data_IF_255087411138
#
_entry.id   IF_255087411138
#
_cell.length_a   1.000
_cell.length_b   1.000
_cell.length_c   1.000
_cell.angle_alpha   90.00
_cell.angle_beta   90.00
_cell.angle_gamma   90.00
#
_symmetry.space_group_name_H-M   'P 1'
#
loop_
_entity.id
_entity.type
_entity.pdbx_description
1 polymer ?
#
# COMPACT_ATOMS: atom_id res chain seq x y z
N UNK A 1 -21.21 27.19 -7.62
CA UNK A 1 -20.46 25.87 -7.23
C UNK A 1 -21.06 25.44 -5.93
N UNK A 2 -21.00 24.27 -5.82
CA UNK A 2 -21.81 23.97 -4.67
C UNK A 2 -20.33 23.43 -3.57
N UNK A 3 -20.56 23.94 -2.66
CA UNK A 3 -18.86 23.37 -1.50
C UNK A 3 -18.64 22.28 -1.95
N UNK A 4 -17.42 21.62 -2.23
CA UNK A 4 -16.83 20.85 -1.52
C UNK A 4 -17.11 19.93 -0.16
N UNK A 5 -17.52 18.69 0.07
CA UNK A 5 -17.73 18.07 0.99
C UNK A 5 -16.96 17.46 1.69
N UNK A 6 -16.83 17.88 2.76
CA UNK A 6 -16.25 17.28 4.25
C UNK A 6 -15.59 15.99 4.23
N UNK A 7 -14.71 16.25 4.97
CA UNK A 7 -14.04 14.60 5.63
C UNK A 7 -14.79 13.54 6.41
N UNK A 8 -15.90 14.27 7.00
CA UNK A 8 -16.88 14.01 7.99
C UNK A 8 -18.10 13.87 6.96
N UNK A 9 -18.53 14.45 5.50
CA UNK A 9 -19.69 14.06 4.80
C UNK A 9 -19.13 12.94 3.76
N UNK A 10 -18.09 12.92 3.74
CA UNK A 10 -17.77 12.06 2.86
C UNK A 10 -17.77 10.40 3.77
N UNK A 11 -17.18 10.68 4.55
CA UNK A 11 -17.22 9.04 5.59
C UNK A 11 -18.44 8.81 6.17
N UNK A 12 -19.47 9.82 6.40
CA UNK A 12 -20.88 9.61 6.55
C UNK A 12 -21.83 8.72 5.03
N UNK A 13 -21.06 8.91 3.62
CA UNK A 13 -21.32 8.43 2.86
C UNK A 13 -20.35 7.15 2.84
N UNK A 14 -19.63 6.52 3.07
CA UNK A 14 -19.26 5.26 3.32
C UNK A 14 -20.00 3.90 3.58
N UNK A 15 -20.31 2.97 2.38
CA UNK A 15 -20.62 1.79 2.45
C UNK A 15 -20.81 0.78 3.74
N UNK A 16 -19.84 1.04 4.39
CA UNK A 16 -19.69 0.64 5.60
C UNK A 16 -19.65 1.11 7.22
N UNK A 17 -20.10 0.33 8.11
CA UNK A 17 -20.19 0.89 9.51
C UNK A 17 -19.05 0.87 10.43
N UNK A 18 -18.31 -0.06 9.67
CA UNK A 18 -16.79 -0.29 10.37
C UNK A 18 -15.55 -0.11 9.32
N UNK A 19 -15.28 0.83 9.93
CA UNK A 19 -13.83 1.00 8.87
C UNK A 19 -12.68 0.78 8.98
N UNK A 20 -11.91 -0.37 8.37
CA UNK A 20 -10.28 -0.01 8.54
C UNK A 20 -9.39 1.26 8.23
N UNK A 21 -7.92 1.47 8.31
CA UNK A 21 -7.20 2.60 8.37
C UNK A 21 -7.24 2.26 6.85
N UNK A 22 -7.45 1.49 6.14
CA UNK A 22 -7.60 1.58 4.72
C UNK A 22 -8.55 2.40 4.05
N UNK A 23 -9.90 1.95 4.52
CA UNK A 23 -11.18 2.44 4.41
C UNK A 23 -10.95 3.85 4.79
N UNK A 24 -10.71 4.21 5.89
CA UNK A 24 -10.83 5.92 6.05
C UNK A 24 -9.78 6.90 4.94
N UNK A 25 -8.71 6.01 4.92
CA UNK A 25 -8.01 6.59 3.52
C UNK A 25 -8.56 7.00 2.83
N UNK A 26 -9.29 5.91 1.82
CA UNK A 26 -9.72 6.21 1.15
C UNK A 26 -10.93 6.98 0.57
N UNK A 27 -11.81 6.67 1.95
CA UNK A 27 -13.09 7.94 1.90
C UNK A 27 -12.40 9.06 2.07
N UNK A 28 -11.93 9.53 3.15
CA UNK A 28 -11.21 10.36 3.16
C UNK A 28 -9.79 11.31 1.95
N UNK A 29 -9.44 10.27 1.49
CA UNK A 29 -8.35 10.73 0.68
C UNK A 29 -7.13 11.52 1.43
N UNK A 30 -6.82 11.16 2.50
CA UNK A 30 -6.40 10.75 3.30
C UNK A 30 -4.95 10.01 3.02
N UNK A 31 -3.63 9.88 3.43
CA UNK A 31 -2.61 8.93 3.33
C UNK A 31 -3.21 7.61 4.63
N UNK A 32 -3.14 6.36 4.73
CA UNK A 32 -2.85 5.57 5.50
C UNK A 32 -1.97 6.17 6.84
N UNK A 33 -0.77 6.27 6.67
CA UNK A 33 -0.07 6.87 7.47
C UNK A 33 -0.77 8.00 8.64
N UNK A 34 -1.21 9.19 7.72
CA UNK A 34 -1.60 10.08 8.21
C UNK A 34 -3.00 9.90 8.97
N UNK A 35 -3.67 8.65 8.68
CA UNK A 35 -4.77 8.48 9.71
C UNK A 35 -4.55 7.38 11.21
N UNK A 36 -3.24 6.76 10.62
CA UNK A 36 -2.11 5.76 12.03
C UNK A 36 -1.58 6.57 12.88
N UNK A 37 -1.14 8.05 12.37
CA UNK A 37 -0.96 8.74 12.99
C UNK A 37 -2.23 9.65 14.00
N UNK A 38 -3.55 9.74 13.18
CA UNK A 38 -4.76 10.61 13.83
C UNK A 38 -5.13 9.52 15.09
N UNK A 39 -5.45 8.36 14.91
CA UNK A 39 -5.31 7.13 15.74
C UNK A 39 -4.55 6.97 17.11
N UNK A 40 -3.43 8.10 17.13
CA UNK A 40 -2.84 8.54 18.31
C UNK A 40 -2.94 9.71 18.87
N UNK A 41 -4.21 10.47 17.94
CA UNK A 41 -4.26 11.41 19.22
C UNK A 41 -5.81 11.52 19.60
N UNK A 42 -5.84 12.33 21.70
CA UNK A 42 -6.68 12.15 22.27
C UNK A 42 -8.23 12.20 21.89
N UNK A 43 -8.88 11.16 22.29
CA UNK A 43 -10.08 11.19 21.82
C UNK A 43 -10.77 10.45 20.38
N UNK A 44 -9.71 9.81 19.92
CA UNK A 44 -9.70 9.09 18.75
C UNK A 44 -10.77 8.00 18.96
N UNK A 45 -11.64 7.55 18.19
CA UNK A 45 -12.56 6.73 18.33
C UNK A 45 -11.76 5.19 18.64
N UNK A 46 -12.30 4.72 20.17
CA UNK A 46 -11.35 3.19 20.52
C UNK A 46 -12.19 2.01 18.88
N UNK A 47 -11.58 1.61 19.24
CA UNK A 47 -11.34 0.32 17.86
C UNK A 47 -12.27 -0.78 18.58
N UNK A 48 -13.44 -1.23 17.82
CA UNK A 48 -14.37 -2.23 17.96
C UNK A 48 -13.56 -3.67 18.14
N UNK A 49 -13.51 -4.75 18.60
CA UNK A 49 -13.48 -6.09 19.18
C UNK A 49 -13.51 -6.15 17.99
N UNK A 50 -12.47 -6.85 17.05
CA UNK A 50 -12.49 -7.58 16.08
C UNK A 50 -11.37 -8.69 16.09
N UNK A 51 -11.05 -9.58 15.25
CA UNK A 51 -9.92 -10.50 14.60
C UNK A 51 -8.36 -9.95 14.57
N UNK A 52 -7.67 -10.41 15.60
CA UNK A 52 -6.66 -9.84 16.10
C UNK A 52 -5.36 -9.19 14.86
N UNK A 53 -6.01 -9.00 13.74
CA UNK A 53 -4.94 -8.84 12.72
C UNK A 53 -5.23 -7.50 11.82
N UNK A 54 -6.33 -6.68 11.83
CA UNK A 54 -6.59 -5.42 11.50
C UNK A 54 -7.52 -4.77 12.43
N UNK A 55 -6.77 -3.01 12.29
CA UNK A 55 -7.68 -1.93 13.27
C UNK A 55 -8.57 -1.94 12.76
N UNK A 56 -10.51 -1.89 12.86
CA UNK A 56 -11.24 -1.47 12.64
C UNK A 56 -12.36 -0.32 13.84
N UNK A 57 -12.64 0.84 13.29
CA UNK A 57 -13.55 2.12 13.83
C UNK A 57 -14.85 2.18 13.29
N UNK A 58 -15.65 2.13 14.11
CA UNK A 58 -16.57 2.74 14.19
C UNK A 58 -17.15 4.13 12.77
N UNK A 59 -17.65 3.68 12.02
CA UNK A 59 -18.03 4.71 11.06
C UNK A 59 -18.18 6.28 11.23
N UNK A 60 -19.64 5.99 12.65
CA UNK A 60 -20.26 7.38 13.13
C UNK A 60 -19.36 7.88 13.83
N UNK A 61 -18.14 7.43 14.71
CA UNK A 61 -17.50 7.79 15.74
C UNK A 61 -16.08 8.57 15.24
N UNK A 62 -15.39 7.88 14.18
CA UNK A 62 -15.02 8.38 13.09
C UNK A 62 -15.40 9.88 12.42
N UNK A 63 -16.12 9.72 12.03
CA UNK A 63 -17.15 10.97 11.21
C UNK A 63 -17.40 12.03 12.11
N UNK A 64 -17.74 11.81 13.50
CA UNK A 64 -17.88 12.74 14.80
C UNK A 64 -16.53 12.87 14.95
N UNK A 65 -15.73 12.79 15.14
CA UNK A 65 -14.42 13.39 15.14
C UNK A 65 -13.29 13.74 14.02
N UNK A 66 -13.80 13.38 12.97
CA UNK A 66 -13.17 14.24 11.99
C UNK A 66 -14.49 15.68 12.17
N UNK A 67 -15.46 15.63 12.41
CA UNK A 67 -16.23 16.96 12.20
C UNK A 67 -15.56 17.56 13.49
N UNK A 68 -15.42 17.62 14.44
CA UNK A 68 -15.00 17.96 15.25
C UNK A 68 -13.35 18.54 15.17
N UNK A 69 -12.47 17.55 14.32
CA UNK A 69 -11.71 18.03 13.83
C UNK A 69 -10.80 18.51 12.92
N UNK A 70 -11.61 18.45 11.81
CA UNK A 70 -11.70 19.24 10.88
C UNK A 70 -11.96 20.48 10.78
N UNK A 71 -12.50 20.96 11.29
CA UNK A 71 -12.82 22.38 11.91
C UNK A 71 -11.67 22.86 12.67
N UNK A 72 -10.27 22.39 13.04
CA UNK A 72 -9.27 22.89 13.22
C UNK A 72 -8.26 23.00 12.83
N UNK A 73 -8.84 23.61 11.05
CA UNK A 73 -7.48 23.96 10.52
C UNK A 73 -8.24 25.63 9.84
N UNK A 74 -7.90 26.49 11.14
CA UNK A 74 -8.44 27.77 10.28
C UNK A 74 -7.31 28.32 9.33
N UNK A 75 -7.88 29.32 8.47
CA UNK A 75 -7.30 29.47 7.94
C UNK A 75 -7.46 31.10 8.42
N UNK A 76 -5.66 31.49 8.50
CA UNK A 76 -6.08 33.25 9.44
C UNK A 76 -5.79 33.99 8.49
N UNK A 77 -6.64 33.84 7.41
CA UNK A 77 -6.72 34.75 6.30
C UNK A 77 -8.10 35.25 6.04
N UNK A 78 -8.62 33.92 6.02
CA UNK A 78 -10.06 33.95 6.27
C UNK A 78 -10.95 34.50 7.92
N UNK A 79 -9.88 34.52 8.95
CA UNK A 79 -10.57 34.82 10.49
C UNK A 79 -10.69 36.29 10.15
N UNK A 80 -12.21 36.48 10.94
CA UNK A 80 -12.53 37.68 11.28
C UNK A 80 -12.09 38.80 12.20
N UNK A 81 -12.08 39.37 11.78
CA UNK A 81 -11.33 40.97 12.88
C UNK A 81 -9.37 41.47 12.42
N UNK A 82 -9.70 42.53 12.81
CA UNK A 82 -8.05 42.86 12.29
C UNK A 82 -6.80 42.18 13.24
N UNK A 83 -5.69 42.30 12.35
CA UNK A 83 -4.14 42.16 13.37
C UNK A 83 -4.16 43.26 14.57
N UNK A 84 -4.62 44.10 14.57
CA UNK A 84 -4.59 44.60 16.01
C UNK A 84 -5.34 44.54 17.21
N UNK A 85 -6.61 43.96 16.91
CA UNK A 85 -7.50 43.42 17.94
C UNK A 85 -7.02 43.13 18.81
N UNK A 86 -7.25 43.58 20.25
CA UNK A 86 -7.00 42.32 21.26
C UNK A 86 -7.89 41.36 21.93
N UNK A 87 -7.91 40.49 21.86
CA UNK A 87 -9.30 39.53 22.03
C UNK A 87 -8.73 38.63 23.45
N UNK A 88 -9.53 37.85 24.15
CA UNK A 88 -9.95 37.21 24.97
C UNK A 88 -9.95 35.43 24.53
N UNK A 89 -9.93 34.76 24.93
CA UNK A 89 -9.69 33.29 24.94
C UNK A 89 -11.01 32.72 24.55
N UNK A 90 -12.22 33.59 25.16
CA UNK A 90 -13.80 33.35 24.55
C UNK A 90 -13.80 34.44 22.99
N UNK A 91 -13.47 34.99 22.76
CA UNK A 91 -12.63 35.67 21.27
C UNK A 91 -12.66 35.06 20.35
N UNK A 92 -11.34 34.56 20.74
CA UNK A 92 -10.37 33.72 20.33
C UNK A 92 -11.34 32.40 19.55
N UNK A 93 -12.10 31.47 20.61
CA UNK A 93 -12.93 30.61 20.38
C UNK A 93 -14.10 30.84 19.34
N UNK A 94 -14.82 31.52 19.75
CA UNK A 94 -15.81 32.42 18.85
C UNK A 94 -15.05 32.75 17.32
N UNK A 95 -14.52 33.35 17.38
CA UNK A 95 -13.97 33.80 15.56
C UNK A 95 -12.94 32.30 15.10
N UNK A 96 -12.60 31.87 15.59
CA UNK A 96 -11.59 30.48 15.32
C UNK A 96 -12.81 29.18 15.23
N UNK A 97 -14.23 29.54 15.30
CA UNK A 97 -14.94 27.93 15.88
C UNK A 97 -14.48 27.06 16.87
N UNK A 98 -13.77 27.18 17.51
CA UNK A 98 -12.85 25.97 18.06
C UNK A 98 -13.81 25.91 19.44
N UNK A 99 -13.87 25.12 20.40
CA UNK A 99 -14.33 24.86 21.61
C UNK A 99 -13.68 25.64 22.72
N UNK A 100 -14.04 26.77 23.52
CA UNK A 100 -13.46 27.54 24.30
C UNK A 100 -12.54 26.37 25.39
N UNK A 101 -13.06 25.55 25.31
CA UNK A 101 -12.27 24.61 26.53
C UNK A 101 -10.80 24.45 25.54
N UNK A 102 -10.98 23.52 24.68
CA UNK A 102 -9.58 23.61 23.79
C UNK A 102 -8.82 25.01 23.69
N UNK A 103 -9.17 26.18 23.46
CA UNK A 103 -8.23 27.57 23.23
C UNK A 103 -8.11 27.65 24.74
N UNK A 104 -8.97 27.54 25.73
CA UNK A 104 -8.20 27.80 26.81
C UNK A 104 -6.87 26.68 27.33
N UNK A 105 -6.70 25.71 27.36
CA UNK A 105 -5.94 24.52 27.25
C UNK A 105 -4.59 25.31 26.60
N UNK A 106 -4.73 25.60 25.25
CA UNK A 106 -2.88 25.87 24.51
C UNK A 106 -2.28 26.95 25.25
N UNK A 107 -2.57 27.75 26.02
CA UNK A 107 -1.60 28.49 27.08
C UNK A 107 -0.33 27.59 27.86
N UNK A 108 -1.21 26.42 28.63
CA UNK A 108 -0.71 25.69 29.28
C UNK A 108 -0.01 24.30 28.52
N UNK A 109 -0.50 23.96 27.17
CA UNK A 109 -0.13 22.91 26.84
C UNK A 109 1.03 23.35 25.78
N UNK A 110 1.10 24.59 25.31
CA UNK A 110 2.33 24.68 24.55
C UNK A 110 3.27 25.71 25.44
N UNK A 111 3.36 25.75 26.37
CA UNK A 111 4.44 26.58 27.21
C UNK A 111 5.54 26.64 26.90
N UNK A 112 6.04 25.39 26.96
CA UNK A 112 7.26 24.97 27.03
C UNK A 112 7.82 23.94 25.27
N UNK A 113 6.87 24.72 24.30
CA UNK A 113 6.89 23.88 23.66
C UNK A 113 7.78 25.02 22.68
N UNK A 114 8.98 24.31 21.43
CA UNK A 114 9.62 25.17 20.33
C UNK A 114 8.50 26.14 19.89
N UNK A 115 7.77 26.74 19.83
CA UNK A 115 6.47 27.65 19.00
C UNK A 115 5.40 27.54 20.38
N UNK A 116 5.82 28.27 21.59
CA UNK A 116 4.57 28.80 22.41
C UNK A 116 3.27 29.67 22.06
N UNK A 117 2.60 29.62 22.77
CA UNK A 117 1.26 30.43 22.11
C UNK A 117 1.41 31.59 22.96
N UNK A 118 1.30 32.77 22.22
CA UNK A 118 1.39 34.13 22.42
C UNK A 118 1.35 34.58 24.07
N UNK A 119 1.99 35.43 24.75
CA UNK A 119 1.82 35.29 25.94
C UNK A 119 0.14 36.74 25.82
N UNK A 120 -0.46 36.46 27.22
CA UNK A 120 -1.74 37.29 27.38
C UNK A 120 -0.69 38.58 28.32
N UNK A 121 -1.54 39.64 27.81
CA UNK A 121 -0.77 41.15 28.35
C UNK A 121 -1.57 41.14 29.81
N UNK A 122 -1.40 41.80 30.96
CA UNK A 122 -1.80 42.18 32.25
C UNK A 122 -3.88 42.50 32.36
N UNK A 123 -4.38 42.37 31.13
CA UNK A 123 -5.61 42.34 31.35
C UNK A 123 -5.89 40.82 30.86
N UNK A 124 -5.09 40.05 30.70
CA UNK A 124 -5.73 38.78 29.87
C UNK A 124 -6.15 38.73 28.70
N UNK A 125 -5.80 39.49 28.29
CA UNK A 125 -6.06 39.78 26.24
C UNK A 125 -4.88 39.44 25.70
N UNK A 126 -5.26 39.25 24.45
CA UNK A 126 -4.01 38.42 23.42
C UNK A 126 -4.27 39.12 22.09
N UNK A 127 -2.84 39.59 21.44
CA UNK A 127 -2.90 39.97 20.48
C UNK A 127 -3.49 39.45 19.18
N UNK A 128 -4.41 39.69 18.31
CA UNK A 128 -5.02 38.74 17.83
C UNK A 128 -4.52 37.95 16.15
N UNK A 129 -3.55 39.29 15.69
CA UNK A 129 -2.17 39.31 14.44
C UNK A 129 -1.29 38.22 15.17
N UNK A 130 -0.80 38.23 16.16
CA UNK A 130 -0.01 37.20 17.11
C UNK A 130 -0.68 35.72 17.25
N UNK A 131 -2.21 35.67 17.60
CA UNK A 131 -2.72 34.48 17.17
C UNK A 131 -2.82 33.93 16.27
N UNK A 132 -3.13 34.46 15.11
CA UNK A 132 -3.47 34.47 13.63
C UNK A 132 -2.13 33.35 13.18
N UNK A 133 -0.61 34.24 13.25
CA UNK A 133 0.53 33.71 13.30
C UNK A 133 0.79 32.67 13.94
N UNK A 134 0.17 32.52 14.84
CA UNK A 134 0.65 31.25 15.85
C UNK A 134 0.02 30.21 15.48
N UNK A 135 -1.33 30.09 14.75
CA UNK A 135 -2.40 29.68 14.54
C UNK A 135 -1.99 29.03 13.06
N UNK A 136 -1.50 29.98 12.19
CA UNK A 136 -0.90 29.60 10.84
C UNK A 136 0.11 28.73 11.06
N UNK A 137 1.45 29.15 11.79
CA UNK A 137 2.60 28.07 11.80
C UNK A 137 2.38 26.85 12.27
N UNK A 138 1.35 26.55 12.98
CA UNK A 138 0.67 25.33 13.38
C UNK A 138 -0.62 24.32 12.76
N UNK A 139 -0.91 25.31 11.78
CA UNK A 139 -2.25 24.89 10.83
C UNK A 139 -1.39 23.97 9.66
N UNK A 140 0.10 23.99 9.17
CA UNK A 140 0.72 24.11 8.53
C UNK A 140 1.54 23.03 8.88
N UNK A 141 1.27 22.72 10.35
CA UNK A 141 2.29 20.97 10.85
C UNK A 141 0.82 19.78 11.58
N UNK A 142 0.01 20.51 11.28
CA UNK A 142 -0.76 19.25 12.20
C UNK A 142 -2.61 19.37 11.56
N UNK A 143 -3.20 18.14 11.40
CA UNK A 143 -4.56 18.00 10.92
C UNK A 143 -4.18 17.43 9.38
N UNK A 144 -5.89 16.34 9.31
CA UNK A 144 -5.56 16.06 8.19
C UNK A 144 -5.92 16.96 7.14
N UNK A 145 -5.29 17.13 5.58
CA UNK A 145 -5.86 17.80 4.52
C UNK A 145 -6.49 16.66 3.56
N UNK A 146 -7.70 17.03 3.82
CA UNK A 146 -8.29 15.57 2.38
C UNK A 146 -7.27 16.33 0.82
N UNK A 147 -6.70 16.08 0.12
CA UNK A 147 -6.13 16.50 -1.10
C UNK A 147 -7.06 16.00 -1.78
N UNK A 148 -7.84 17.52 -2.10
CA UNK A 148 -8.56 17.32 -3.38
C UNK A 148 -10.21 16.34 -3.01
N UNK A 149 -11.05 16.92 -4.09
CA UNK A 149 -12.20 15.53 -4.49
C UNK A 149 -11.76 14.59 -4.35
N UNK A 150 -11.91 13.46 -4.24
CA UNK A 150 -11.82 12.07 -4.48
C UNK A 150 -12.27 12.37 -5.96
N UNK A 151 -11.02 11.42 -7.17
CA UNK A 151 -11.32 11.81 -8.09
C UNK A 151 -13.06 11.55 -8.63
N UNK A 152 -13.73 12.54 -9.24
CA UNK A 152 -15.02 12.04 -9.80
C UNK A 152 -14.57 10.46 -10.75
N UNK A 153 -15.54 9.78 -10.80
CA UNK A 153 -15.14 8.56 -11.17
C UNK A 153 -14.51 9.19 -13.08
N UNK A 154 -13.53 9.08 -13.04
CA UNK A 154 -12.81 9.34 -13.78
C UNK A 154 -13.32 8.46 -15.51
N UNK A 155 -13.90 8.75 -16.06
CA UNK A 155 -13.56 8.11 -17.25
C UNK A 155 -12.23 7.48 -17.52
N UNK A 156 -12.23 6.40 -17.46
CA UNK A 156 -10.70 5.76 -17.35
C UNK A 156 -9.98 6.45 -18.28
N UNK A 157 -8.73 6.92 -17.19
CA UNK A 157 -7.34 7.34 -17.62
C UNK A 157 -6.63 6.02 -18.03
N UNK A 158 -6.67 5.64 -19.23
CA UNK A 158 -6.09 4.41 -19.79
C UNK A 158 -4.22 4.27 -19.64
N UNK A 159 -4.01 4.77 -18.79
CA UNK A 159 -2.64 5.03 -18.21
C UNK A 159 -2.98 5.18 -17.12
N UNK A 160 -2.28 4.36 -16.19
CA UNK A 160 -1.44 3.86 -14.82
C UNK A 160 -0.20 4.58 -15.34
N UNK A 161 -0.33 5.51 -14.10
CA UNK A 161 1.46 5.86 -13.45
C UNK A 161 1.94 5.01 -12.81
N UNK A 162 3.19 4.38 -14.06
CA UNK A 162 4.14 3.60 -13.15
C UNK A 162 4.65 3.77 -12.27
N UNK A 163 4.73 3.38 -10.95
CA UNK A 163 4.72 3.12 -9.98
C UNK A 163 6.62 3.15 -10.29
N UNK A 164 7.82 3.92 -11.16
CA UNK A 164 8.97 3.85 -11.22
C UNK A 164 9.81 3.28 -10.39
N UNK A 165 9.43 3.33 -9.13
CA UNK A 165 9.84 2.98 -7.81
C UNK A 165 9.95 1.64 -6.92
N UNK A 166 10.45 0.79 -6.77
CA UNK A 166 10.40 -0.45 -5.71
C UNK A 166 11.12 -0.19 -4.67
N UNK A 167 9.85 -0.43 -3.87
CA UNK A 167 10.88 0.04 -2.22
C UNK A 167 11.01 -2.00 -1.45
N UNK A 168 12.18 -1.96 -0.28
CA UNK A 168 12.35 -3.42 0.28
C UNK A 168 11.18 -4.30 0.50
N UNK A 169 10.19 -3.29 0.67
CA UNK A 169 8.82 -4.70 1.11
C UNK A 169 8.04 -5.28 -0.26
N UNK A 170 8.27 -4.01 -1.59
CA UNK A 170 8.06 -4.51 -2.59
C UNK A 170 8.97 -6.15 -3.02
N UNK A 171 10.36 -6.04 -3.45
CA UNK A 171 11.33 -6.65 -3.17
C UNK A 171 10.62 -8.11 -2.00
N UNK A 172 10.57 -7.93 -1.27
CA UNK A 172 10.02 -9.01 -0.21
C UNK A 172 8.89 -9.52 -1.03
N UNK A 173 7.85 -9.23 -1.65
CA UNK A 173 6.74 -9.77 -1.94
C UNK A 173 7.14 -10.07 -3.41
N UNK A 174 8.35 -9.64 -4.25
CA UNK A 174 8.56 -10.08 -5.79
C UNK A 174 8.81 -11.25 -5.53
N UNK A 175 9.84 -11.72 -4.19
CA UNK A 175 10.75 -12.68 -4.33
C UNK A 175 9.88 -13.60 -3.68
N UNK A 176 9.37 -13.55 -3.10
CA UNK A 176 8.33 -14.58 -1.65
C UNK A 176 9.35 -14.66 -0.47
N UNK A 177 10.84 -14.10 -0.71
CA UNK A 177 11.54 -14.50 0.09
C UNK A 177 11.62 -13.70 1.92
N UNK A 178 11.50 -14.17 2.91
CA UNK A 178 11.56 -13.17 3.84
C UNK A 178 12.85 -11.79 3.98
N UNK A 179 12.13 -10.66 4.95
CA UNK A 179 12.87 -10.06 4.94
C UNK A 179 14.48 -9.53 5.47
N UNK A 180 14.84 -10.43 6.31
CA UNK A 180 16.60 -10.84 6.05
C UNK A 180 17.12 -11.48 5.18
N UNK A 181 16.43 -12.72 3.95
CA UNK A 181 16.83 -12.71 2.66
C UNK A 181 17.25 -11.49 2.02
N UNK A 182 15.72 -10.72 2.12
CA UNK A 182 15.92 -9.31 1.22
C UNK A 182 16.41 -8.61 1.25
N UNK A 183 17.05 -8.40 2.97
CA UNK A 183 18.05 -7.71 3.48
C UNK A 183 19.46 -7.38 2.93
N UNK A 184 19.86 -9.11 2.57
CA UNK A 184 21.06 -9.67 2.26
C UNK A 184 21.26 -9.29 0.91
N UNK A 185 20.07 -9.83 0.19
CA UNK A 185 19.76 -9.21 -1.64
C UNK A 185 20.13 -7.99 -1.88
N UNK A 186 19.38 -6.76 -1.13
CA UNK A 186 19.58 -5.67 -1.55
C UNK A 186 21.58 -4.98 -1.24
N UNK A 187 21.91 -5.92 -0.42
CA UNK A 187 23.32 -5.61 0.00
C UNK A 187 24.26 -6.23 -0.88
N UNK A 188 23.82 -7.09 -2.04
CA UNK A 188 24.42 -7.56 -3.15
C UNK A 188 25.45 -6.22 -4.14
N UNK A 189 26.15 -5.63 -4.44
CA UNK A 189 26.94 -4.73 -4.57
C UNK A 189 26.15 -4.39 -6.41
N UNK A 190 25.42 -5.22 -7.35
CA UNK A 190 25.09 -5.04 -8.06
C UNK A 190 23.68 -4.75 -7.70
N UNK A 191 23.05 -4.90 -6.85
CA UNK A 191 21.73 -4.17 -6.38
C UNK A 191 21.45 -3.01 -5.45
N UNK A 192 22.78 -2.79 -4.89
CA UNK A 192 23.13 -2.04 -3.83
C UNK A 192 23.66 -0.38 -5.06
N UNK A 193 23.80 -0.77 -5.68
CA UNK A 193 24.38 0.34 -6.50
C UNK A 193 23.40 0.77 -7.14
N UNK A 194 22.04 0.13 -7.59
CA UNK A 194 21.14 1.07 -8.18
C UNK A 194 20.57 1.69 -7.07
N UNK A 195 20.60 1.63 -6.17
CA UNK A 195 19.75 2.07 -4.88
C UNK A 195 20.13 3.49 -4.48
N UNK A 196 18.85 4.19 -4.88
CA UNK A 196 18.68 5.67 -4.20
C UNK A 196 18.09 6.03 -2.89
N UNK A 197 18.29 6.78 -2.21
CA UNK A 197 17.79 7.08 -1.07
C UNK A 197 16.96 8.22 -0.94
N UNK A 198 16.12 7.99 -0.67
CA UNK A 198 14.79 8.66 -0.59
C UNK A 198 13.95 8.92 0.72
N UNK A 199 14.40 10.54 1.50
CA UNK A 199 14.17 10.16 2.86
C UNK A 199 15.14 9.21 4.16
N UNK A 200 14.00 8.39 4.29
CA UNK A 200 14.72 7.59 5.37
C UNK A 200 14.78 5.91 4.64
N UNK A 201 14.17 6.07 3.66
CA UNK A 201 13.89 4.38 2.63
C UNK A 201 15.14 4.44 1.72
N UNK A 202 15.58 3.09 1.30
CA UNK A 202 16.35 3.01 -0.47
C UNK A 202 15.09 2.69 -1.25
N UNK A 203 15.09 3.10 -2.42
CA UNK A 203 14.40 2.87 -3.26
C UNK A 203 15.45 2.49 -4.24
N UNK A 204 14.70 1.80 -5.77
CA UNK A 204 14.93 1.12 -6.77
C UNK A 204 14.26 1.14 -8.06
N UNK A 205 14.68 1.73 -9.26
CA UNK A 205 14.45 1.91 -10.28
C UNK A 205 13.25 0.62 -10.70
N UNK A 206 12.54 0.18 -11.24
CA UNK A 206 11.62 -0.77 -11.62
C UNK A 206 12.11 -1.74 -12.93
N UNK A 207 12.90 -0.12 -13.88
CA UNK A 207 13.18 -0.44 -14.91
C UNK A 207 14.18 -1.76 -15.17
N UNK A 208 14.78 -0.98 -14.06
CA UNK A 208 16.44 -1.75 -14.07
C UNK A 208 16.30 -2.90 -12.83
N UNK A 209 15.80 -2.77 -11.85
CA UNK A 209 15.65 -3.77 -10.78
C UNK A 209 14.93 -4.81 -11.32
N UNK A 210 14.28 -4.88 -11.81
CA UNK A 210 13.53 -6.02 -12.50
C UNK A 210 13.90 -6.77 -13.10
N UNK A 211 14.26 -6.64 -14.49
CA UNK A 211 15.68 -7.58 -15.32
C UNK A 211 16.41 -8.00 -14.19
N UNK A 212 16.91 -7.36 -13.64
CA UNK A 212 18.24 -8.02 -12.44
C UNK A 212 17.40 -8.78 -11.69
N UNK A 213 16.59 -8.88 -11.45
CA UNK A 213 16.06 -9.44 -10.24
C UNK A 213 15.48 -11.33 -11.40
N UNK A 214 14.67 -10.78 -12.42
CA UNK A 214 14.98 -12.17 -13.59
C UNK A 214 16.52 -12.97 -13.81
N UNK A 215 17.21 -12.15 -14.07
CA UNK A 215 18.44 -12.74 -14.45
C UNK A 215 19.14 -13.38 -13.51
N UNK A 216 19.08 -12.92 -12.19
CA UNK A 216 19.45 -13.40 -11.10
C UNK A 216 18.56 -14.92 -10.29
N UNK A 217 17.94 -15.18 -11.35
CA UNK A 217 16.81 -16.18 -10.81
C UNK A 217 16.15 -16.35 -9.52
N UNK A 218 15.97 -14.89 -9.22
CA UNK A 218 14.69 -14.82 -8.30
C UNK A 218 13.48 -14.12 -8.52
N UNK A 219 13.34 -14.25 -9.31
CA UNK A 219 11.92 -14.38 -10.12
C UNK A 219 11.76 -15.68 -10.89
N UNK A 220 10.52 -15.42 -11.07
CA UNK A 220 10.41 -17.24 -12.16
C UNK A 220 10.55 -16.69 -14.09
N UNK A 221 11.22 -17.24 -14.48
CA UNK A 221 11.47 -16.75 -16.04
C UNK A 221 10.23 -16.64 -17.10
N UNK A 222 9.78 -17.89 -16.15
CA UNK A 222 8.39 -18.41 -17.33
C UNK A 222 7.12 -18.47 -15.92
N UNK A 223 5.83 -18.85 -16.72
CA UNK A 223 5.05 -19.65 -15.84
C UNK A 223 3.89 -18.83 -15.29
N UNK A 224 3.15 -19.54 -14.59
CA UNK A 224 2.32 -18.35 -13.34
C UNK A 224 2.64 -17.76 -12.08
N UNK A 225 2.89 -16.63 -12.53
CA UNK A 225 3.54 -15.76 -11.69
C UNK A 225 2.40 -15.95 -10.26
N UNK A 226 2.99 -15.48 -9.12
CA UNK A 226 2.41 -15.70 -7.79
C UNK A 226 1.68 -14.63 -7.21
N UNK A 227 0.18 -14.66 -6.61
CA UNK A 227 -0.48 -13.61 -6.61
C UNK A 227 0.39 -12.60 -5.70
N UNK A 228 1.05 -12.16 -5.02
CA UNK A 228 2.06 -11.48 -4.98
C UNK A 228 2.88 -10.78 -5.14
N UNK A 229 3.55 -11.67 -6.36
CA UNK A 229 4.28 -11.10 -7.51
C UNK A 229 3.19 -10.47 -8.45
N UNK A 230 2.62 -10.86 -9.06
CA UNK A 230 1.22 -9.95 -9.90
C UNK A 230 0.59 -8.66 -8.85
N UNK A 231 0.51 -8.64 -8.06
CA UNK A 231 -0.03 -7.90 -7.23
C UNK A 231 1.34 -6.61 -7.06
N UNK A 232 2.60 -6.66 -6.86
CA UNK A 232 3.37 -6.00 -7.42
C UNK A 232 3.56 -5.79 -8.65
N UNK A 233 3.54 -6.70 -9.47
CA UNK A 233 3.78 -6.05 -10.87
C UNK A 233 2.84 -5.24 -11.92
N UNK A 234 1.41 -5.24 -10.57
CA UNK A 234 0.04 -4.10 -10.96
C UNK A 234 0.08 -3.14 -11.06
N UNK A 235 0.71 -2.87 -9.05
CA UNK A 235 1.06 -2.20 -8.84
C UNK A 235 1.95 -0.93 -9.63
N UNK A 236 2.71 -1.49 -9.62
CA UNK A 236 3.87 -0.70 -10.87
C UNK A 236 3.36 -0.76 -11.72
N UNK A 237 2.33 -0.77 -12.64
CA UNK A 237 1.52 -0.78 -13.94
C UNK A 237 1.75 -1.74 -15.41
N UNK A 238 2.71 -2.65 -14.77
CA UNK A 238 3.47 -3.84 -15.84
C UNK A 238 2.38 -4.66 -15.70
N UNK A 239 1.19 -5.07 -15.07
CA UNK A 239 0.26 -5.54 -15.31
C UNK A 239 -1.39 -5.01 -14.90
N UNK A 240 -2.12 -5.68 -15.86
CA UNK A 240 -3.77 -5.30 -15.51
C UNK A 240 -4.28 -5.95 -14.03
N UNK A 241 -4.78 -4.82 -13.34
CA UNK A 241 -5.99 -5.21 -12.38
C UNK A 241 -6.39 -6.36 -12.39
N UNK A 242 -6.76 -6.22 -13.47
CA UNK A 242 -8.26 -7.30 -14.00
C UNK A 242 -7.78 -7.72 -15.48
N UNK A 243 -7.99 -9.29 -15.88
CA UNK A 243 -7.89 -9.50 -17.21
C UNK A 243 -6.98 -10.07 -17.76
N UNK A 244 -6.55 -9.97 -18.95
CA UNK A 244 -4.87 -10.61 -20.04
C UNK A 244 -4.38 -9.46 -19.95
N UNK A 245 -3.01 -9.42 -19.85
CA UNK A 245 -1.88 -8.19 -20.06
C UNK A 245 -2.07 -7.72 -21.42
N UNK A 246 -1.80 -6.63 -22.19
CA UNK A 246 -1.58 -5.68 -23.37
C UNK A 246 -0.41 -6.41 -24.08
N UNK A 247 -0.42 -6.61 -25.31
CA UNK A 247 0.35 -6.70 -26.03
C UNK A 247 1.64 -5.84 -25.85
N UNK A 248 1.59 -4.82 -25.32
CA UNK A 248 2.88 -3.61 -24.79
C UNK A 248 3.50 -4.31 -23.66
N UNK A 249 2.42 -4.53 -22.67
CA UNK A 249 2.49 -5.42 -21.32
C UNK A 249 3.49 -6.53 -21.45
N UNK A 250 3.11 -7.22 -22.19
CA UNK A 250 3.77 -8.65 -22.62
C UNK A 250 5.04 -9.03 -23.28
N UNK A 251 5.36 -7.31 -24.32
CA UNK A 251 6.73 -7.03 -24.65
C UNK A 251 7.66 -6.15 -23.96
N UNK A 252 7.39 -5.28 -22.92
CA UNK A 252 7.77 -4.98 -21.65
C UNK A 252 8.66 -5.99 -20.49
N UNK A 253 7.56 -7.30 -20.29
CA UNK A 253 7.76 -8.00 -19.70
C UNK A 253 8.65 -9.29 -20.05
N UNK A 254 8.90 -9.16 -21.25
CA UNK A 254 9.53 -9.85 -22.23
C UNK A 254 10.54 -9.27 -22.11
N UNK A 255 11.63 -8.12 -22.20
CA UNK A 255 12.01 -7.37 -21.99
C UNK A 255 12.61 -7.39 -20.63
N UNK A 256 11.86 -7.82 -19.70
CA UNK A 256 12.69 -8.22 -18.41
C UNK A 256 12.87 -9.30 -18.40
N UNK A 257 12.78 -10.22 -19.31
CA UNK A 257 12.95 -11.73 -19.43
C UNK A 257 11.84 -12.54 -18.73
N UNK A 258 10.57 -12.08 -18.47
CA UNK A 258 9.30 -12.77 -18.25
C UNK A 258 8.57 -13.05 -19.74
N UNK A 259 8.29 -14.78 -19.65
CA UNK A 259 7.53 -15.31 -20.12
C UNK A 259 6.44 -15.93 -20.35
N UNK A 260 4.96 -15.35 -20.44
CA UNK A 260 3.94 -15.39 -19.83
C UNK A 260 3.43 -17.20 -19.88
N UNK A 261 3.91 -17.23 -21.47
CA UNK A 261 3.70 -18.90 -22.10
C UNK A 261 4.90 -19.31 -21.87
N UNK A 262 5.90 -19.21 -21.27
CA UNK A 262 6.88 -19.89 -21.17
C UNK A 262 8.14 -20.01 -22.75
N UNK A 263 8.85 -19.81 -22.27
CA UNK A 263 10.32 -19.74 -23.27
C UNK A 263 10.12 -20.88 -24.01
N UNK A 264 10.40 -20.34 -25.79
CA UNK A 264 10.01 -21.44 -26.66
C UNK A 264 10.94 -23.01 -25.98
N UNK A 265 11.48 -23.39 -25.82
CA UNK A 265 12.43 -24.60 -25.03
C UNK A 265 10.98 -25.26 -24.08
N UNK A 266 10.65 -23.91 -23.04
CA UNK A 266 9.63 -24.50 -22.11
C UNK A 266 8.28 -24.90 -22.90
N UNK A 267 7.97 -24.20 -23.65
CA UNK A 267 6.85 -24.39 -24.94
C UNK A 267 7.26 -26.14 -25.43
N UNK A 268 8.22 -26.13 -26.04
CA UNK A 268 8.88 -27.31 -26.73
C UNK A 268 8.69 -28.63 -25.60
N UNK A 269 9.16 -27.76 -24.43
CA UNK A 269 9.04 -29.32 -23.58
C UNK A 269 7.69 -29.86 -22.77
N UNK A 270 6.93 -29.10 -22.74
CA UNK A 270 5.44 -29.29 -22.23
C UNK A 270 5.10 -30.08 -23.31
N UNK A 271 5.26 -29.64 -24.67
CA UNK A 271 4.69 -30.43 -26.32
C UNK A 271 5.39 -31.71 -26.45
N UNK A 272 6.75 -31.66 -25.67
CA UNK A 272 7.34 -32.89 -26.12
C UNK A 272 7.12 -34.64 -25.35
N UNK A 273 7.75 -35.94 -25.21
CA UNK A 273 6.87 -37.05 -24.95
C UNK A 273 7.47 -36.83 -23.77
N UNK A 274 6.19 -37.84 -22.87
CA UNK A 274 6.47 -38.46 -21.49
C UNK A 274 7.76 -38.40 -20.56
N UNK A 275 7.69 -38.21 -19.79
CA UNK A 275 9.30 -37.72 -18.50
C UNK A 275 9.21 -38.71 -18.01
N UNK A 276 10.32 -38.76 -17.56
CA UNK A 276 10.39 -40.14 -15.98
C UNK A 276 10.59 -39.18 -15.32
N UNK A 277 10.71 -39.69 -13.90
CA UNK A 277 10.53 -38.96 -12.87
C UNK A 277 11.56 -37.55 -12.57
N UNK A 278 12.71 -38.66 -12.84
CA UNK A 278 14.29 -37.86 -12.49
C UNK A 278 14.47 -36.60 -14.02
N UNK A 279 14.11 -37.20 -15.53
CA UNK A 279 13.47 -35.93 -16.14
C UNK A 279 12.85 -34.45 -15.70
N UNK A 280 11.52 -34.45 -14.74
CA UNK A 280 11.06 -34.04 -14.47
C UNK A 280 11.94 -33.23 -13.04
N UNK A 281 12.51 -34.03 -11.97
CA UNK A 281 13.24 -33.56 -10.85
C UNK A 281 14.47 -32.04 -11.83
N UNK A 282 14.96 -33.02 -12.78
CA UNK A 282 16.55 -32.24 -13.41
C UNK A 282 15.66 -30.63 -13.82
N UNK A 283 14.78 -30.67 -14.38
CA UNK A 283 14.07 -30.13 -15.17
C UNK A 283 13.52 -28.76 -14.25
N UNK A 284 12.86 -29.56 -13.47
CA UNK A 284 12.29 -28.36 -12.45
C UNK A 284 13.39 -28.15 -11.16
N UNK A 285 14.69 -28.43 -11.29
CA UNK A 285 15.60 -28.29 -10.48
C UNK A 285 15.36 -28.68 -9.23
N UNK A 286 14.46 -29.67 -8.90
CA UNK A 286 13.97 -30.34 -7.42
C UNK A 286 14.63 -31.86 -7.31
N UNK A 287 14.78 -32.01 -6.51
CA UNK A 287 15.09 -33.60 -6.30
C UNK A 287 13.61 -34.81 -6.50
N UNK A 288 13.48 -36.05 -6.55
CA UNK A 288 12.67 -36.60 -6.62
C UNK A 288 11.94 -36.90 -5.38
N UNK A 289 12.72 -36.70 -4.34
CA UNK A 289 11.54 -36.66 -3.17
C UNK A 289 10.89 -35.19 -3.13
N UNK A 290 11.14 -34.15 -3.22
CA UNK A 290 10.63 -33.26 -3.12
C UNK A 290 9.16 -33.48 -3.79
N UNK A 291 9.19 -34.26 -5.15
CA UNK A 291 8.26 -34.34 -5.96
C UNK A 291 7.24 -35.43 -5.73
N UNK A 292 7.90 -36.35 -5.00
CA UNK A 292 7.03 -37.63 -4.39
C UNK A 292 6.20 -37.04 -3.20
N UNK A 293 6.96 -36.15 -2.10
CA UNK A 293 6.41 -35.23 -1.44
C UNK A 293 5.01 -34.84 -1.83
N UNK A 294 5.38 -34.07 -2.60
CA UNK A 294 4.35 -33.22 -3.20
C UNK A 294 2.97 -33.75 -3.67
N UNK A 295 3.12 -34.59 -4.24
CA UNK A 295 2.05 -35.66 -4.58
C UNK A 295 1.12 -36.20 -3.34
N UNK A 296 2.18 -36.84 -2.60
CA UNK A 296 1.73 -37.67 -1.78
C UNK A 296 0.68 -36.45 -0.96
N UNK A 297 1.05 -35.03 -0.68
CA UNK A 297 0.53 -34.03 0.07
C UNK A 297 -1.01 -33.71 -0.79
N UNK A 298 -0.81 -33.64 -1.88
CA UNK A 298 -1.89 -33.57 -2.69
C UNK A 298 -2.87 -34.22 -2.96
N UNK A 299 -2.50 -35.59 -2.39
CA UNK A 299 -3.55 -36.66 -2.55
C UNK A 299 -4.12 -36.77 -1.27
N UNK A 300 -3.43 -36.31 0.43
CA UNK A 300 -3.72 -36.75 1.07
C UNK A 300 -4.79 -35.31 1.41
N UNK A 301 -4.64 -33.96 0.52
CA UNK A 301 -5.61 -33.28 0.36
C UNK A 301 -6.83 -33.21 -0.46
N UNK A 302 -7.00 -34.09 -1.07
CA UNK A 302 -7.87 -34.52 -2.50
C UNK A 302 -7.94 -33.93 -3.13
N UNK A 303 -6.73 -32.88 -3.70
CA UNK A 303 -6.50 -32.21 -4.90
C UNK A 303 -5.88 -33.16 -6.20
N UNK A 304 -6.17 -32.66 -6.85
CA UNK A 304 -6.47 -33.59 -8.70
C UNK A 304 -4.41 -33.43 -8.63
N UNK A 305 -4.02 -34.71 -9.06
CA UNK A 305 -2.54 -35.36 -9.19
C UNK A 305 -2.77 -36.04 -10.25
N UNK A 306 -1.26 -35.87 -11.19
CA UNK A 306 -0.70 -36.00 -12.26
C UNK A 306 -0.90 -37.72 -12.49
N UNK A 307 -1.31 -37.97 -13.20
CA UNK A 307 -1.08 -39.57 -12.79
C UNK A 307 -0.54 -40.34 -14.18
N UNK A 308 0.68 -41.35 -13.30
CA UNK A 308 1.76 -42.28 -14.10
C UNK A 308 0.96 -42.66 -15.22
N UNK A 309 1.80 -42.76 -16.27
CA UNK A 309 1.34 -43.64 -17.38
C UNK A 309 2.77 -44.63 -17.29
N UNK A 310 1.91 -46.32 -17.11
CA UNK A 310 3.17 -47.30 -17.73
C UNK A 310 3.33 -47.17 -18.85
N UNK A 311 4.54 -47.62 -18.87
CA UNK A 311 5.16 -47.63 -20.31
C UNK A 311 6.49 -48.55 -20.55
N UNK A 312 6.56 -49.53 -21.62
CA UNK A 312 8.15 -50.46 -21.42
C UNK A 312 9.02 -50.25 -20.57
N UNK A 313 9.40 -48.72 -20.66
CA UNK A 313 10.39 -48.20 -19.83
C UNK A 313 10.37 -47.81 -18.17
N UNK A 314 8.93 -48.26 -17.86
CA UNK A 314 8.96 -47.91 -16.66
C UNK A 314 7.52 -46.50 -16.15
N UNK A 315 7.65 -45.76 -15.12
CA UNK A 315 6.21 -45.02 -14.58
C UNK A 315 6.71 -43.49 -15.48
N UNK A 316 6.40 -42.99 -16.60
CA UNK A 316 6.36 -41.44 -17.31
C UNK A 316 5.01 -40.63 -17.02
N UNK A 317 5.17 -39.24 -16.91
CA UNK A 317 4.35 -38.52 -16.49
C UNK A 317 4.17 -37.63 -18.04
N UNK A 318 2.81 -36.86 -18.50
CA UNK A 318 2.54 -35.92 -19.25
C UNK A 318 3.03 -34.88 -18.68
N UNK A 319 3.99 -34.49 -19.70
CA UNK A 319 4.81 -33.06 -18.96
C UNK A 319 3.73 -31.80 -18.86
N UNK A 320 2.93 -31.77 -19.58
CA UNK A 320 2.07 -30.52 -19.61
C UNK A 320 0.72 -30.95 -18.22
N UNK A 321 0.17 -32.35 -17.96
CA UNK A 321 -0.07 -32.22 -16.62
C UNK A 321 0.65 -32.35 -15.58
N UNK A 322 1.81 -32.71 -15.64
CA UNK A 322 2.10 -32.64 -14.38
C UNK A 322 2.97 -30.79 -13.94
N UNK A 323 3.11 -30.23 -14.98
CA UNK A 323 3.28 -28.57 -14.83
C UNK A 323 2.54 -28.28 -14.41
N UNK A 324 1.15 -28.25 -14.54
CA UNK A 324 -0.40 -27.78 -14.14
C UNK A 324 -0.49 -27.84 -12.82
N UNK A 325 0.07 -29.43 -11.95
CA UNK A 325 -0.09 -29.62 -11.17
C UNK A 325 1.26 -29.11 -10.11
N UNK A 326 2.37 -28.57 -10.97
CA UNK A 326 3.48 -28.01 -10.31
C UNK A 326 3.66 -26.35 -9.81
N UNK A 327 3.12 -26.24 -11.12
CA UNK A 327 2.37 -24.70 -11.50
C UNK A 327 1.08 -24.13 -11.58
N UNK A 328 0.43 -24.38 -10.60
CA UNK A 328 -0.77 -24.40 -10.56
C UNK A 328 -1.09 -23.13 -11.04
N UNK A 329 -2.42 -22.47 -12.43
CA UNK A 329 -2.89 -21.68 -13.00
C UNK A 329 -3.18 -20.91 -11.82
N UNK A 330 -2.89 -19.16 -11.12
CA UNK A 330 -3.89 -18.76 -10.48
C UNK A 330 -5.19 -18.46 -10.40
N UNK A 331 -6.10 -18.99 -9.12
CA UNK A 331 -7.47 -19.51 -9.03
C UNK A 331 -8.38 -18.24 -9.69
N UNK A 332 -9.14 -18.04 -10.95
CA UNK A 332 -9.64 -17.60 -11.51
C UNK A 332 -10.76 -16.72 -10.73
#
# INVERSE_FOLDING_TARGET
MAPAPTLAERLDAAPSDSLSVADIATTTGLSESTVRRLAKEPGWPTEEPGDHREQRYPREAVAGWMRDNQATRVNPDELPGTDDDRVTLTEIASRTGRLRETVSRMPSAYRNSADPFPAADPLGTYSWGEVKAWLGRRSSRTGPRGTVQPPAPAAEPTTQPVLDKVTTAMIERLTGKGTQAVKTLVRKPEIAALSTKVGRLRVWPADTLLPLLWQLGYLPASGPLGSEQRAVLVELGYLPTAGKPTAEQRAVLREFGYDEQGSVEHRAWLRGPHRTATELAKYYGVSLSAISKRIARAQEAGQPVPSPIDTEDGKRYDPKVFDAFWNPPAAE
#
